data_IF_741953410141
#
_entry.id   IF_741953410141
#
_cell.length_a   1.000
_cell.length_b   1.000
_cell.length_c   1.000
_cell.angle_alpha   90.00
_cell.angle_beta   90.00
_cell.angle_gamma   90.00
#
_symmetry.space_group_name_H-M   'P 1'
#
loop_
_entity.id
_entity.type
_entity.pdbx_description
1 polymer ?
#
# COMPACT_ATOMS: atom_id res chain seq x y z
N UNK A 1 2.66 -14.64 -13.66
CA UNK A 1 3.67 -13.40 -14.04
C UNK A 1 3.69 -11.89 -13.62
N UNK A 2 2.61 -11.52 -14.54
CA UNK A 2 1.89 -9.80 -14.10
C UNK A 2 1.89 -9.53 -12.33
N UNK A 3 1.58 -10.74 -11.76
CA UNK A 3 1.36 -10.22 -10.35
C UNK A 3 2.67 -9.81 -9.64
N UNK A 4 4.04 -10.53 -10.12
CA UNK A 4 5.10 -10.52 -9.40
C UNK A 4 5.72 -9.56 -9.90
N UNK A 5 5.34 -9.03 -10.99
CA UNK A 5 6.10 -8.03 -10.99
C UNK A 5 5.72 -6.28 -10.86
N UNK A 6 3.95 -6.71 -10.27
CA UNK A 6 3.31 -5.48 -9.60
C UNK A 6 3.81 -5.91 -8.44
N UNK A 7 3.66 -6.86 -7.81
CA UNK A 7 4.74 -6.88 -6.16
C UNK A 7 5.43 -6.30 -6.47
N UNK A 8 6.50 -6.26 -7.35
CA UNK A 8 7.96 -6.02 -7.18
C UNK A 8 7.84 -4.23 -7.77
N UNK A 9 7.49 -3.94 -8.46
CA UNK A 9 6.86 -2.66 -8.55
C UNK A 9 6.48 -1.47 -7.30
N UNK A 10 5.54 -2.52 -6.08
CA UNK A 10 4.77 -1.70 -5.10
C UNK A 10 5.84 -2.15 -3.80
N UNK A 11 6.60 -3.18 -3.89
CA UNK A 11 8.02 -3.39 -3.19
C UNK A 11 8.75 -2.19 -3.41
N UNK A 12 9.28 -1.93 -4.88
CA UNK A 12 9.68 -1.03 -4.89
C UNK A 12 9.57 1.05 -4.23
N UNK A 13 8.31 0.75 -4.37
CA UNK A 13 7.73 1.89 -3.76
C UNK A 13 7.64 2.04 -2.29
N UNK A 14 7.29 0.73 -1.91
CA UNK A 14 7.73 0.74 0.02
C UNK A 14 8.84 1.10 0.58
N UNK A 15 10.20 1.01 -0.52
CA UNK A 15 11.25 1.22 -0.31
C UNK A 15 11.71 2.35 -0.44
N UNK A 16 11.44 3.16 -1.32
CA UNK A 16 11.94 4.30 -1.69
C UNK A 16 10.90 5.47 -2.03
N UNK A 17 9.92 5.17 -2.53
CA UNK A 17 8.59 6.29 -2.75
C UNK A 17 8.21 6.72 -1.00
N UNK A 18 8.04 6.06 -0.32
CA UNK A 18 8.07 6.17 1.33
C UNK A 18 9.36 7.15 1.34
N UNK A 19 9.91 7.49 1.31
CA UNK A 19 11.14 8.31 1.88
C UNK A 19 10.99 9.38 1.00
N UNK A 20 10.08 9.53 0.29
CA UNK A 20 10.56 10.45 -1.12
C UNK A 20 9.50 11.94 -0.40
N UNK A 21 9.71 13.64 -0.44
CA UNK A 21 9.11 14.72 0.00
C UNK A 21 8.32 15.05 -1.17
N UNK A 22 9.23 15.52 -1.94
CA UNK A 22 9.19 16.65 -2.98
C UNK A 22 8.55 15.55 -4.35
N UNK A 23 7.58 16.55 -5.24
CA UNK A 23 7.13 15.74 -6.64
C UNK A 23 8.12 15.37 -7.58
N UNK A 24 9.42 15.88 -7.57
CA UNK A 24 10.31 15.87 -8.38
C UNK A 24 11.10 14.40 -8.04
N UNK A 25 11.56 14.10 -7.46
CA UNK A 25 11.90 13.16 -6.93
C UNK A 25 10.95 11.83 -7.47
N UNK A 26 9.98 11.66 -6.69
CA UNK A 26 8.32 11.00 -6.72
C UNK A 26 8.46 10.67 -8.31
N UNK A 27 8.11 11.52 -9.11
CA UNK A 27 7.96 11.35 -10.78
C UNK A 27 9.59 11.23 -11.35
N UNK A 28 10.66 11.13 -10.66
CA UNK A 28 12.06 10.66 -11.16
C UNK A 28 11.88 9.08 -11.24
N UNK A 29 11.45 8.96 -9.63
CA UNK A 29 11.46 7.33 -8.95
C UNK A 29 10.62 6.00 -10.04
N UNK A 30 9.26 6.87 -10.18
CA UNK A 30 7.79 6.38 -11.04
C UNK A 30 8.73 6.10 -12.58
N UNK A 31 9.26 7.47 -13.38
CA UNK A 31 9.77 6.92 -14.53
C UNK A 31 11.09 5.63 -14.95
N UNK A 32 12.04 5.94 -13.46
CA UNK A 32 13.22 5.12 -13.47
C UNK A 32 12.28 3.80 -13.30
N UNK A 33 10.99 3.39 -12.34
CA UNK A 33 10.35 2.33 -12.52
C UNK A 33 9.73 1.66 -13.85
N UNK A 34 9.26 2.75 -14.97
CA UNK A 34 8.69 2.60 -16.42
C UNK A 34 9.48 1.96 -17.20
N UNK A 35 10.89 2.53 -16.59
CA UNK A 35 12.22 2.07 -17.89
C UNK A 35 12.42 0.88 -17.38
N UNK A 36 12.32 0.55 -16.21
CA UNK A 36 12.81 -1.00 -16.03
C UNK A 36 12.02 -2.07 -16.27
N UNK A 37 10.39 -1.99 -15.85
CA UNK A 37 9.77 -2.72 -16.60
C UNK A 37 9.27 -2.97 -18.38
N UNK A 38 9.88 -1.93 -18.50
CA UNK A 38 10.56 -1.69 -19.84
C UNK A 38 11.66 -2.64 -20.85
N UNK A 39 12.96 -2.61 -20.02
CA UNK A 39 13.84 -2.67 -20.33
C UNK A 39 13.76 -4.09 -20.21
N UNK A 40 13.83 -4.49 -18.88
CA UNK A 40 14.07 -5.85 -17.91
C UNK A 40 13.17 -6.84 -17.84
N UNK A 41 11.76 -6.31 -17.80
CA UNK A 41 10.89 -7.25 -17.60
C UNK A 41 10.11 -7.52 -18.92
N UNK A 42 10.44 -6.82 -20.15
CA UNK A 42 9.90 -6.31 -21.51
C UNK A 42 8.45 -6.34 -21.51
N UNK A 43 8.18 -5.85 -20.54
CA UNK A 43 6.17 -5.32 -20.47
C UNK A 43 6.19 -3.54 -20.10
N UNK A 44 4.68 -3.18 -20.58
CA UNK A 44 4.35 -2.26 -20.64
C UNK A 44 3.74 -1.35 -19.21
N UNK A 45 4.72 -0.70 -18.69
CA UNK A 45 4.30 -0.05 -17.66
C UNK A 45 2.72 -0.02 -17.37
N UNK A 46 1.98 0.91 -17.76
CA UNK A 46 0.99 1.29 -18.23
C UNK A 46 -0.12 0.35 -18.30
N UNK A 47 0.20 -0.28 -19.09
CA UNK A 47 -0.94 -1.65 -19.12
C UNK A 47 -0.94 -2.62 -18.28
N UNK A 48 0.93 -3.13 -17.66
CA UNK A 48 1.16 -3.73 -16.35
C UNK A 48 -0.02 -2.96 -15.19
N UNK A 49 -0.21 -1.38 -14.81
CA UNK A 49 -0.22 -1.26 -13.74
C UNK A 49 -2.12 -0.64 -13.92
N UNK A 50 -2.30 -1.06 -15.52
CA UNK A 50 -3.58 -0.13 -15.69
C UNK A 50 -4.78 -0.25 -14.93
N UNK A 51 -4.96 -1.24 -14.36
CA UNK A 51 -6.23 -1.76 -12.87
C UNK A 51 -6.01 0.04 -12.42
N UNK A 52 -5.01 0.38 -11.80
CA UNK A 52 -5.43 1.75 -10.71
C UNK A 52 -5.89 3.02 -11.49
N UNK A 53 -5.94 2.78 -12.95
CA UNK A 53 -6.38 3.97 -13.81
C UNK A 53 -7.76 4.24 -13.52
N UNK A 54 -8.04 4.84 -12.24
CA UNK A 54 -9.35 4.96 -11.83
C UNK A 54 -10.18 6.40 -12.86
N UNK A 55 -9.32 6.93 -13.29
CA UNK A 55 -9.58 8.33 -13.98
C UNK A 55 -9.73 8.17 -15.77
N UNK A 56 -9.24 6.57 -15.73
CA UNK A 56 -9.40 6.91 -17.64
C UNK A 56 -8.64 7.63 -18.01
N UNK A 57 -7.18 7.76 -17.65
CA UNK A 57 -5.92 9.19 -18.54
C UNK A 57 -5.29 8.55 -19.29
N UNK A 58 -5.37 7.05 -19.29
CA UNK A 58 -4.50 6.23 -20.53
C UNK A 58 -2.78 6.00 -19.42
N UNK A 59 -2.77 6.73 -18.66
CA UNK A 59 -1.05 6.17 -18.17
C UNK A 59 -1.48 6.27 -16.18
N UNK A 60 -0.55 5.97 -15.63
CA UNK A 60 -0.29 5.70 -14.47
C UNK A 60 0.67 6.83 -13.99
N UNK A 61 0.17 7.68 -12.63
CA UNK A 61 1.06 8.49 -12.29
C UNK A 61 1.29 7.67 -10.82
N UNK A 62 1.76 9.02 -9.70
CA UNK A 62 2.15 8.41 -8.27
C UNK A 62 0.77 8.16 -7.45
N UNK A 63 -0.16 9.25 -8.19
CA UNK A 63 -1.74 9.49 -7.57
C UNK A 63 -2.67 7.86 -7.32
N UNK A 64 -2.19 7.41 -8.58
CA UNK A 64 -2.72 6.10 -9.06
C UNK A 64 -2.10 4.98 -8.45
N UNK A 65 -1.08 4.78 -8.24
CA UNK A 65 -0.05 4.21 -7.67
C UNK A 65 -0.33 4.26 -6.24
N UNK A 66 -0.73 5.18 -5.19
CA UNK A 66 -1.43 4.76 -4.07
C UNK A 66 -2.18 4.17 -3.84
N UNK A 67 -3.16 3.63 -4.75
CA UNK A 67 -4.09 2.65 -4.60
C UNK A 67 -3.80 1.28 -4.84
N UNK A 68 -2.15 1.26 -4.99
CA UNK A 68 -1.45 -0.37 -5.11
C UNK A 68 -1.32 -0.62 -3.64
N UNK A 69 -2.08 -1.58 -3.19
CA UNK A 69 -2.33 -2.22 -1.79
C UNK A 69 -1.82 -3.92 -2.20
N UNK A 70 -0.78 -4.32 -1.12
CA UNK A 70 -0.26 -5.42 -0.81
C UNK A 70 -0.79 -5.81 0.55
N UNK A 71 -0.84 -6.89 1.01
CA UNK A 71 -0.98 -7.16 2.51
C UNK A 71 -1.51 -8.50 2.53
N UNK A 72 -1.66 -9.49 3.91
CA UNK A 72 -2.46 -10.41 4.14
C UNK A 72 -3.64 -10.18 5.07
N UNK A 73 -3.78 -9.06 5.86
CA UNK A 73 -4.63 -9.00 6.76
C UNK A 73 -6.51 -8.99 6.30
N UNK A 74 -6.66 -9.03 4.98
CA UNK A 74 -7.59 -9.10 4.23
C UNK A 74 -8.38 -10.45 4.38
N UNK A 75 -7.33 -11.70 4.79
CA UNK A 75 -7.90 -12.92 4.92
C UNK A 75 -8.27 -12.94 6.19
N UNK A 76 -9.00 -12.58 6.82
CA UNK A 76 -9.21 -12.69 8.25
C UNK A 76 -10.16 -13.93 8.78
N UNK A 77 -10.48 -14.35 7.34
CA UNK A 77 -11.08 -16.04 7.89
C UNK A 77 -9.96 -16.95 8.08
N UNK A 78 -8.31 -16.81 7.75
CA UNK A 78 -7.55 -17.55 8.02
C UNK A 78 -7.01 -17.19 8.88
N UNK A 79 -6.19 -18.23 9.54
CA UNK A 79 -5.01 -18.21 10.92
C UNK A 79 -3.93 -17.28 9.93
N UNK A 80 -3.15 -16.94 11.26
CA UNK A 80 -2.22 -15.27 11.05
C UNK A 80 -1.04 -16.28 10.01
N UNK A 81 -0.89 -17.50 10.31
CA UNK A 81 0.45 -17.90 9.67
C UNK A 81 -0.19 -18.59 8.45
N UNK A 82 -1.37 -18.81 8.23
CA UNK A 82 -1.63 -19.20 6.58
C UNK A 82 -1.97 -17.78 5.84
N UNK A 83 -2.28 -16.99 6.12
CA UNK A 83 -2.40 -15.71 5.55
C UNK A 83 -1.71 -15.41 4.39
N UNK A 84 -1.55 -15.03 2.83
CA UNK A 84 -0.45 -14.95 2.31
C UNK A 84 -0.30 -13.41 1.66
N UNK A 85 0.90 -12.54 1.79
CA UNK A 85 0.98 -11.35 1.46
C UNK A 85 1.05 -11.40 -0.08
N UNK A 86 -0.94 -10.52 -0.48
CA UNK A 86 -1.03 -10.39 -1.84
C UNK A 86 -1.57 -9.16 -2.39
N UNK A 87 -1.77 -8.75 -3.19
CA UNK A 87 -2.31 -7.94 -3.97
C UNK A 87 -3.87 -7.51 -3.75
N UNK A 88 -4.17 -6.33 -3.02
CA UNK A 88 -5.55 -6.04 -2.83
C UNK A 88 -6.19 -5.30 -3.82
N UNK A 89 -7.01 -5.35 -4.66
CA UNK A 89 -7.90 -5.68 -5.47
C UNK A 89 -9.18 -4.15 -4.80
N UNK A 90 -9.46 -4.46 -3.84
CA UNK A 90 -10.90 -4.05 -3.41
C UNK A 90 -10.96 -3.10 -2.42
N UNK A 91 -10.46 -2.31 -2.73
CA UNK A 91 -10.64 -0.64 -1.73
C UNK A 91 -11.79 -0.68 -0.65
N UNK A 92 -13.11 -0.52 -1.21
CA UNK A 92 -14.01 -0.40 -0.54
C UNK A 92 -13.92 -1.99 1.01
N UNK A 93 -13.35 -3.28 0.05
CA UNK A 93 -12.93 -4.63 1.30
C UNK A 93 -12.21 -4.10 2.11
N UNK A 94 -11.13 -3.56 1.70
CA UNK A 94 -10.05 -3.13 2.67
C UNK A 94 -10.01 -2.52 3.57
N UNK A 95 -11.42 -1.34 3.48
CA UNK A 95 -11.79 -0.18 3.97
C UNK A 95 -12.23 -0.87 5.24
N UNK A 96 -13.56 -1.54 4.98
CA UNK A 96 -14.40 -2.20 5.89
C UNK A 96 -13.36 -3.46 6.81
N UNK A 97 -12.66 -3.60 6.45
CA UNK A 97 -11.85 -4.79 7.38
C UNK A 97 -10.91 -4.08 8.59
N UNK A 98 -10.59 -3.62 7.68
CA UNK A 98 -9.77 -1.98 8.98
C UNK A 98 -10.52 -1.80 9.76
N UNK A 99 -11.85 -1.35 9.71
CA UNK A 99 -13.02 -0.67 10.31
C UNK A 99 -13.15 -1.94 11.38
N UNK A 100 -13.81 -2.75 11.06
CA UNK A 100 -13.63 -4.08 11.96
C UNK A 100 -12.94 -4.22 13.10
N UNK A 101 -11.38 -4.19 12.35
CA UNK A 101 -10.59 -4.59 13.31
C UNK A 101 -10.50 -3.13 14.50
N UNK A 102 -10.88 -2.14 14.10
CA UNK A 102 -11.18 -0.81 14.91
C UNK A 102 -11.80 -1.16 15.83
N UNK A 103 -12.92 -1.69 15.22
CA UNK A 103 -14.27 -1.73 16.55
C UNK A 103 -13.95 -2.76 17.42
N UNK A 104 -13.27 -4.43 17.31
CA UNK A 104 -12.14 -5.19 18.10
C UNK A 104 -11.33 -4.83 18.84
N UNK A 105 -10.75 -3.59 17.94
CA UNK A 105 -9.90 -2.81 19.09
C UNK A 105 -10.59 -2.20 20.67
N UNK A 106 -11.61 -1.46 19.96
CA UNK A 106 -12.81 -0.44 21.14
C UNK A 106 -13.29 -1.36 21.93
N UNK A 107 -13.50 -2.72 21.68
CA UNK A 107 -14.31 -3.72 22.09
C UNK A 107 -13.51 -4.36 23.15
N UNK A 108 -11.91 -4.51 23.07
CA UNK A 108 -11.48 -5.15 23.76
C UNK A 108 -10.54 -4.03 24.99
N UNK A 109 -10.36 -2.73 24.53
CA UNK A 109 -9.38 -1.71 24.71
C UNK A 109 -10.65 -1.00 25.94
N UNK A 110 -9.29 -0.63 26.92
CA UNK A 110 -10.16 0.77 28.12
C UNK A 110 -9.74 2.11 27.23
N UNK A 111 -9.22 2.06 26.47
CA UNK A 111 -8.54 3.46 25.65
C UNK A 111 -9.32 3.38 24.17
N UNK A 112 -10.69 3.20 24.07
CA UNK A 112 -11.09 3.65 22.62
C UNK A 112 -10.54 4.45 21.46
N UNK A 113 -10.20 4.41 20.52
CA UNK A 113 -9.68 5.53 19.53
C UNK A 113 -10.95 5.48 18.37
N UNK A 114 -11.36 7.06 18.45
CA UNK A 114 -12.00 7.66 17.75
C UNK A 114 -11.70 7.64 16.27
N UNK A 115 -11.32 6.97 15.50
CA UNK A 115 -10.63 6.90 13.89
C UNK A 115 -11.35 6.97 12.78
N UNK A 116 -11.34 7.74 11.89
CA UNK A 116 -12.08 7.95 10.12
C UNK A 116 -11.14 6.83 9.75
N UNK A 117 -11.30 5.45 8.87
CA UNK A 117 -10.80 5.12 8.42
C UNK A 117 -11.14 5.37 6.76
N UNK A 118 -10.27 6.16 6.60
CA UNK A 118 -10.37 6.64 4.73
C UNK A 118 -8.86 6.09 4.26
N UNK A 119 -8.79 6.23 2.62
CA UNK A 119 -8.29 5.79 1.84
C UNK A 119 -6.62 5.71 2.26
N UNK A 120 -6.37 6.86 2.99
CA UNK A 120 -4.65 7.29 3.14
C UNK A 120 -4.29 6.74 4.72
N UNK A 121 -5.63 6.48 5.49
CA UNK A 121 -5.39 5.39 6.43
C UNK A 121 -5.12 4.46 6.15
N UNK A 122 -5.73 3.52 5.33
CA UNK A 122 -5.77 2.48 5.29
C UNK A 122 -4.09 2.19 4.55
N UNK A 123 -3.93 3.55 3.65
CA UNK A 123 -2.86 3.36 2.78
C UNK A 123 -1.39 3.12 4.11
N UNK A 124 -1.33 3.85 5.01
CA UNK A 124 -0.61 3.95 6.26
C UNK A 124 -0.51 2.49 7.17
N UNK A 125 -1.53 1.95 7.43
CA UNK A 125 -1.89 0.78 7.75
C UNK A 125 -1.46 -0.21 6.96
N UNK A 126 -1.46 -0.25 6.03
CA UNK A 126 -0.77 -0.91 5.12
C UNK A 126 0.65 -1.00 5.04
N UNK A 127 1.59 0.07 5.03
CA UNK A 127 2.95 0.19 5.30
C UNK A 127 3.11 -0.29 6.78
N UNK A 128 2.74 0.19 7.79
CA UNK A 128 3.28 -0.54 8.83
C UNK A 128 3.04 -1.67 9.26
N UNK A 129 1.65 -2.70 8.98
CA UNK A 129 1.81 -3.73 8.47
C UNK A 129 2.55 -4.72 7.81
N UNK A 130 2.94 -4.49 6.86
CA UNK A 130 3.90 -4.32 5.84
C UNK A 130 5.43 -4.56 6.33
N UNK A 131 6.04 -3.74 7.30
CA UNK A 131 7.10 -3.70 7.87
C UNK A 131 7.18 -4.48 9.18
N UNK A 132 5.99 -4.38 10.04
CA UNK A 132 6.34 -4.70 11.56
C UNK A 132 6.19 -6.83 11.24
N UNK A 133 5.99 -7.18 10.04
CA UNK A 133 6.27 -8.27 9.38
C UNK A 133 7.61 -9.32 9.09
N UNK A 134 8.29 -7.78 9.02
CA UNK A 134 9.66 -7.68 8.52
C UNK A 134 10.78 -8.19 9.81
N UNK A 135 11.28 -9.37 9.57
CA UNK A 135 12.03 -10.20 10.97
C UNK A 135 13.17 -8.53 10.70
N UNK A 136 13.36 -8.14 12.26
CA UNK A 136 13.85 -6.80 12.98
C UNK A 136 13.59 -5.69 12.03
N UNK A 137 12.19 -5.93 11.50
CA UNK A 137 11.86 -4.20 10.63
C UNK A 137 11.48 -3.08 11.64
N UNK A 138 11.91 -2.03 11.68
CA UNK A 138 11.87 -0.95 12.75
C UNK A 138 11.11 0.45 11.88
N UNK A 139 10.10 0.98 12.62
CA UNK A 139 9.96 2.08 11.52
C UNK A 139 9.73 3.76 12.50
N UNK A 140 10.22 4.50 11.58
CA UNK A 140 10.16 5.92 12.75
C UNK A 140 8.94 6.86 11.81
N UNK A 141 8.14 6.83 12.49
CA UNK A 141 6.97 7.66 12.11
C UNK A 141 7.29 9.34 12.14
N UNK A 142 7.47 9.50 10.78
CA UNK A 142 7.53 11.35 11.07
C UNK A 142 6.64 11.97 10.32
N UNK A 143 6.01 13.25 10.79
CA UNK A 143 5.29 14.28 10.46
C UNK A 143 4.98 15.31 11.63
N UNK A 144 3.52 16.06 11.41
CA UNK A 144 3.15 16.82 12.35
C UNK A 144 1.88 16.47 13.30
N UNK A 145 1.77 16.78 14.27
CA UNK A 145 1.45 16.54 15.50
C UNK A 145 -0.25 16.29 15.08
N UNK A 146 -1.10 15.31 15.76
CA UNK A 146 -2.49 15.38 15.49
C UNK A 146 -3.10 14.19 14.28
N UNK A 147 -1.87 14.05 13.67
CA UNK A 147 -2.11 13.11 12.31
C UNK A 147 -2.35 11.98 12.40
N UNK A 148 -2.35 11.34 13.85
CA UNK A 148 -2.47 9.74 14.02
C UNK A 148 -1.87 9.11 14.04
N UNK A 149 0.37 8.98 13.50
CA UNK A 149 0.59 8.59 14.10
C UNK A 149 1.20 7.80 15.19
#
# INVERSE_FOLDING_TARGET
RAKMKRLWVHECFRVFYDRLVDDKDRNWLLDALKGIVSTDFDDEFDGLMGGLDTAEKGYIDFEDMRRCFFGDFIQNDREAEDREYDEIMDIPHLTAVIEEYLVDHNGMSKRPMNLAIFLYAAEHISRVCRLLKQPGGNMLLAGVGGSGR
#
